data_IF_632212078053
#
_entry.id   IF_632212078053
#
_cell.length_a   1.000
_cell.length_b   1.000
_cell.length_c   1.000
_cell.angle_alpha   90.00
_cell.angle_beta   90.00
_cell.angle_gamma   90.00
#
_symmetry.space_group_name_H-M   'P 1'
#
loop_
_entity.id
_entity.type
_entity.pdbx_description
1 polymer ?
#
# COMPACT_ATOMS: atom_id res chain seq x y z
N UNK A 1 10.99 1.09 -5.34
CA UNK A 1 9.62 1.87 -5.07
C UNK A 1 9.75 2.91 -6.03
N UNK A 2 8.70 3.22 -6.53
CA UNK A 2 7.81 3.82 -7.74
C UNK A 2 7.15 4.94 -7.20
N UNK A 3 6.58 6.07 -7.39
CA UNK A 3 5.77 6.55 -6.88
C UNK A 3 5.18 7.52 -8.02
N UNK A 4 4.07 7.92 -8.09
CA UNK A 4 2.97 8.79 -9.29
C UNK A 4 2.50 9.48 -8.69
N UNK A 5 2.60 11.06 -8.46
CA UNK A 5 1.12 11.81 -7.87
C UNK A 5 0.14 12.67 -8.72
N UNK A 6 -0.96 12.28 -8.61
CA UNK A 6 -2.08 12.72 -9.10
C UNK A 6 -2.40 14.26 -8.86
N UNK A 7 -2.30 15.37 -9.20
CA UNK A 7 -2.74 16.39 -8.42
C UNK A 7 -4.25 17.00 -8.59
N UNK A 8 -4.79 16.06 -9.89
CA UNK A 8 -5.92 16.52 -9.84
C UNK A 8 -6.84 15.71 -8.78
N UNK A 9 -6.45 14.43 -8.72
CA UNK A 9 -7.49 13.31 -7.84
C UNK A 9 -6.83 13.23 -6.22
N UNK A 10 -5.75 14.01 -6.43
CA UNK A 10 -4.77 13.87 -4.81
C UNK A 10 -4.56 12.94 -4.40
N UNK A 11 -3.93 11.99 -5.56
CA UNK A 11 -3.91 10.34 -5.24
C UNK A 11 -1.95 10.19 -5.51
N UNK A 12 -1.68 9.90 -4.10
CA UNK A 12 -0.66 9.07 -4.61
C UNK A 12 -0.40 7.59 -4.61
N UNK A 13 -0.27 6.86 -5.81
CA UNK A 13 0.21 5.57 -5.99
C UNK A 13 2.02 5.76 -5.65
N UNK A 14 1.77 4.46 -4.88
CA UNK A 14 3.51 3.91 -4.53
C UNK A 14 3.28 2.22 -4.95
N UNK A 15 4.23 2.12 -6.17
CA UNK A 15 4.25 1.25 -6.36
C UNK A 15 5.84 0.56 -5.44
N UNK A 16 5.45 -0.72 -5.33
CA UNK A 16 6.71 -1.43 -4.43
C UNK A 16 7.38 -2.47 -5.08
N UNK A 17 8.64 -2.27 -5.90
CA UNK A 17 8.94 -2.89 -6.47
C UNK A 17 9.91 -4.20 -6.32
N UNK A 18 10.13 -3.97 -4.98
CA UNK A 18 11.12 -5.53 -4.37
C UNK A 18 10.23 -6.34 -2.90
N UNK A 19 10.72 -7.04 -2.21
CA UNK A 19 10.24 -8.06 -1.79
C UNK A 19 10.23 -6.95 -0.39
N UNK A 20 9.44 -7.55 0.62
CA UNK A 20 9.83 -6.55 2.08
C UNK A 20 10.05 -7.47 2.81
N UNK A 21 11.22 -7.39 3.45
CA UNK A 21 11.74 -7.83 4.70
C UNK A 21 11.55 -6.90 5.78
N UNK A 22 12.70 -7.10 6.76
CA UNK A 22 13.23 -5.87 7.69
C UNK A 22 13.82 -4.80 7.58
N UNK A 23 14.78 -5.28 6.32
CA UNK A 23 15.43 -4.42 5.64
C UNK A 23 15.40 -3.61 4.91
N UNK A 24 14.36 -4.28 3.71
CA UNK A 24 13.82 -3.22 2.66
C UNK A 24 12.23 -2.47 3.29
N UNK A 25 11.96 -3.05 4.35
CA UNK A 25 10.70 -1.83 5.03
C UNK A 25 10.75 -0.87 5.90
N UNK A 26 12.29 -0.91 6.36
CA UNK A 26 13.18 0.53 6.94
C UNK A 26 12.77 1.50 5.71
N UNK A 27 13.09 1.21 4.83
CA UNK A 27 13.78 2.26 3.37
C UNK A 27 12.17 2.68 2.45
N UNK A 28 11.84 1.60 2.69
CA UNK A 28 10.12 1.78 1.75
C UNK A 28 9.60 2.71 3.12
N UNK A 29 10.05 2.51 4.49
CA UNK A 29 9.05 3.60 5.38
C UNK A 29 9.54 5.12 5.16
N UNK A 30 10.87 5.14 4.95
CA UNK A 30 11.04 6.38 4.59
C UNK A 30 11.03 7.32 3.80
N UNK A 31 11.28 6.35 2.19
CA UNK A 31 10.40 6.99 0.82
C UNK A 31 9.09 7.12 0.61
N UNK A 32 8.33 6.39 1.60
CA UNK A 32 7.08 6.70 1.33
C UNK A 32 7.15 7.86 2.64
N UNK A 33 7.07 7.91 3.40
CA UNK A 33 7.04 9.23 4.52
C UNK A 33 7.22 9.99 3.96
N UNK A 34 8.09 10.24 2.92
CA UNK A 34 8.66 11.50 2.17
C UNK A 34 7.99 12.06 1.06
N UNK A 35 7.38 10.67 0.21
CA UNK A 35 6.57 11.10 -0.51
C UNK A 35 5.13 12.17 -0.02
N UNK A 36 4.39 11.47 1.44
CA UNK A 36 3.56 11.08 1.72
C UNK A 36 3.49 12.68 2.36
N UNK A 37 4.91 12.95 3.08
CA UNK A 37 5.08 14.52 3.49
C UNK A 37 4.89 15.59 2.38
N UNK A 38 5.78 15.03 1.61
CA UNK A 38 5.75 16.38 0.35
C UNK A 38 4.56 16.58 -0.72
N UNK A 39 3.78 15.61 -0.49
CA UNK A 39 2.18 15.87 -1.82
C UNK A 39 1.38 15.98 -0.56
N UNK A 40 0.81 15.47 0.47
CA UNK A 40 -0.11 15.79 1.57
C UNK A 40 -1.28 15.00 1.11
N UNK A 41 -1.55 13.76 0.22
CA UNK A 41 -2.32 13.34 -0.61
C UNK A 41 -3.66 12.91 0.37
N UNK A 42 -4.87 12.67 -0.48
CA UNK A 42 -6.28 12.53 -0.02
C UNK A 42 -6.02 10.57 0.10
N UNK A 43 -5.27 10.35 -0.76
CA UNK A 43 -4.99 8.93 -1.03
C UNK A 43 -4.03 8.57 -0.88
N UNK A 44 -3.57 7.15 -0.34
CA UNK A 44 -2.14 6.84 -0.83
C UNK A 44 -3.11 5.58 -1.35
N UNK A 45 -2.20 5.11 -2.07
CA UNK A 45 -2.70 3.14 -3.04
C UNK A 45 -1.36 2.91 -2.97
N UNK A 46 -1.08 1.59 -2.27
CA UNK A 46 0.32 0.54 -2.25
C UNK A 46 0.07 -0.64 -3.44
N UNK A 47 1.01 -0.29 -4.24
CA UNK A 47 0.67 -0.99 -5.24
C UNK A 47 1.48 -2.24 -4.97
N UNK A 48 1.04 -3.56 -5.13
CA UNK A 48 1.82 -4.68 -4.27
C UNK A 48 1.81 -5.73 -5.42
N UNK A 49 1.47 -5.80 -6.90
CA UNK A 49 1.92 -6.21 -8.00
C UNK A 49 3.59 -6.71 -7.80
N UNK A 50 4.50 -7.08 -7.53
CA UNK A 50 5.37 -6.84 -7.88
C UNK A 50 6.07 -7.97 -6.64
N UNK A 51 5.02 -7.82 -5.46
CA UNK A 51 5.67 -7.98 -4.19
C UNK A 51 5.11 -9.81 -3.99
N UNK A 52 5.85 -10.58 -3.80
CA UNK A 52 5.63 -12.38 -3.50
C UNK A 52 6.05 -12.26 -2.36
N UNK A 53 6.32 -12.03 -1.73
CA UNK A 53 7.43 -12.12 -1.09
C UNK A 53 7.11 -10.96 0.58
N UNK A 54 6.41 -11.01 1.83
CA UNK A 54 6.44 -10.45 2.74
C UNK A 54 6.53 -11.15 4.53
N UNK A 55 7.33 -10.37 5.07
CA UNK A 55 7.21 -10.73 6.43
C UNK A 55 7.01 -10.06 7.32
N UNK A 56 6.56 -9.86 8.79
CA UNK A 56 5.52 -9.06 9.64
C UNK A 56 6.15 -7.90 9.83
N UNK A 57 7.39 -7.52 9.30
CA UNK A 57 7.97 -6.01 8.95
C UNK A 57 7.07 -5.29 7.85
N UNK A 58 6.75 -6.05 7.03
CA UNK A 58 5.69 -5.13 5.97
C UNK A 58 4.76 -5.15 6.83
N UNK A 59 4.05 -5.54 7.56
CA UNK A 59 2.56 -5.19 8.41
C UNK A 59 2.89 -3.85 8.84
N UNK A 60 4.16 -3.78 9.85
CA UNK A 60 4.08 -2.92 10.63
C UNK A 60 4.69 -1.29 9.77
N UNK A 61 5.22 -1.46 8.67
CA UNK A 61 5.21 -0.42 7.68
C UNK A 61 4.34 -0.25 7.15
N UNK A 62 2.97 -0.40 6.53
CA UNK A 62 2.03 -0.37 6.09
C UNK A 62 1.00 0.35 6.81
N UNK A 63 1.26 -0.21 8.55
CA UNK A 63 0.05 0.55 9.48
C UNK A 63 0.91 1.94 9.43
N UNK A 64 2.12 1.64 9.44
CA UNK A 64 3.20 3.32 10.31
C UNK A 64 2.64 4.56 9.11
N UNK A 65 2.26 4.28 7.67
CA UNK A 65 2.05 4.54 6.82
C UNK A 65 0.54 5.02 6.77
N UNK A 66 -0.21 4.20 7.40
CA UNK A 66 -1.88 4.88 7.08
C UNK A 66 -2.26 5.71 8.57
N UNK A 67 -1.26 5.18 9.65
CA UNK A 67 -1.17 5.93 10.80
C UNK A 67 -0.67 7.50 10.44
N UNK A 68 0.30 7.57 9.62
CA UNK A 68 1.20 9.33 8.93
C UNK A 68 0.34 9.72 7.82
N UNK A 69 -0.63 9.30 6.79
CA UNK A 69 -1.85 9.16 6.42
C UNK A 69 -2.92 10.16 6.95
N UNK A 70 -3.20 9.50 7.78
CA UNK A 70 -4.34 9.70 8.36
C UNK A 70 -4.61 11.05 9.14
N UNK A 71 -2.99 11.51 9.69
CA UNK A 71 -2.80 12.48 10.49
C UNK A 71 -2.35 13.77 9.40
N UNK A 72 -2.42 13.36 8.40
CA UNK A 72 -2.57 14.29 7.21
C UNK A 72 -3.42 14.61 6.74
N UNK A 73 -4.48 14.10 7.05
CA UNK A 73 -5.77 14.22 6.29
C UNK A 73 -6.32 12.93 5.07
N UNK A 74 -5.19 11.77 4.92
CA UNK A 74 -5.31 11.32 4.15
C UNK A 74 -6.04 9.95 4.18
N UNK A 75 -6.06 8.76 3.27
CA UNK A 75 -6.18 7.45 3.89
C UNK A 75 -5.44 6.85 3.05
N UNK A 76 -5.27 5.41 3.35
CA UNK A 76 -4.26 4.46 3.01
C UNK A 76 -5.32 3.20 1.73
N UNK A 77 -5.28 2.46 0.97
CA UNK A 77 -5.52 1.45 0.33
C UNK A 77 -4.37 0.91 -0.15
N UNK A 78 -4.98 -0.59 -0.73
CA UNK A 78 -4.26 -1.49 -1.13
C UNK A 78 -4.57 -2.51 -2.13
N UNK A 79 -3.81 -2.50 -3.41
CA UNK A 79 -4.31 -2.98 -4.92
C UNK A 79 -2.80 -4.12 -5.31
N UNK A 80 -4.05 -4.60 -5.74
CA UNK A 80 -2.58 -5.93 -6.37
C UNK A 80 -2.10 -6.60 -5.79
N UNK A 81 -2.69 -6.79 -4.39
CA UNK A 81 -2.31 -7.76 -3.63
C UNK A 81 -2.30 -9.51 -4.26
N UNK A 82 -1.39 -9.98 -4.32
CA UNK A 82 -1.13 -11.80 -4.40
C UNK A 82 -1.91 -12.27 -3.21
N UNK A 83 -2.42 -13.49 -3.87
CA UNK A 83 -3.00 -14.07 -2.65
C UNK A 83 -2.39 -14.71 -1.18
N UNK A 84 -1.35 -15.12 -1.43
CA UNK A 84 -0.26 -15.22 -0.57
C UNK A 84 0.05 -13.49 0.49
N UNK A 85 -0.02 -12.90 -0.07
CA UNK A 85 0.39 -11.88 0.89
C UNK A 85 -1.28 -11.46 1.29
N UNK A 86 -2.19 -11.24 0.80
CA UNK A 86 -3.55 -11.34 0.69
C UNK A 86 -3.66 -12.08 2.14
N UNK A 87 -3.33 -13.01 2.01
CA UNK A 87 -3.75 -14.00 3.44
C UNK A 87 -2.89 -13.32 4.66
N UNK A 88 -1.54 -12.61 5.05
CA UNK A 88 -0.79 -12.11 5.76
C UNK A 88 -1.97 -11.30 6.04
N UNK A 89 -2.20 -10.16 4.93
CA UNK A 89 -3.14 -9.00 5.40
C UNK A 89 -4.32 -9.85 6.50
N UNK A 90 -4.93 -10.62 6.05
CA UNK A 90 -5.91 -11.48 6.40
C UNK A 90 -5.72 -11.72 7.87
N UNK A 91 -4.59 -12.45 8.34
CA UNK A 91 -4.42 -12.95 9.37
C UNK A 91 -3.75 -11.92 10.09
N UNK A 92 -3.37 -10.71 10.04
CA UNK A 92 -2.56 -9.92 10.88
C UNK A 92 -3.65 -8.77 11.20
N UNK A 93 -4.92 -8.99 10.70
CA UNK A 93 -6.21 -8.03 10.91
C UNK A 93 -5.95 -6.39 10.09
N UNK A 94 -4.86 -6.16 9.69
CA UNK A 94 -4.59 -4.84 8.74
C UNK A 94 -5.80 -4.51 7.48
N UNK A 95 -6.35 -5.53 7.48
CA UNK A 95 -7.53 -5.24 6.61
C UNK A 95 -8.78 -4.49 7.29
N UNK A 96 -8.94 -4.55 8.34
CA UNK A 96 -9.95 -3.93 9.30
C UNK A 96 -9.53 -2.34 9.47
N UNK A 97 -8.27 -2.11 8.96
CA UNK A 97 -7.77 -0.75 9.33
C UNK A 97 -7.91 -0.05 7.94
N UNK A 98 -7.32 -1.52 6.18
CA UNK A 98 -6.95 -0.36 5.23
C UNK A 98 -7.76 -1.16 4.18
N UNK A 99 -8.40 -0.42 3.11
CA UNK A 99 -9.14 -1.24 2.00
C UNK A 99 -8.17 -1.96 0.92
N UNK A 100 -8.64 -3.34 0.69
CA UNK A 100 -7.87 -3.72 -0.09
C UNK A 100 -8.82 -3.68 -1.63
N UNK A 101 -8.12 -3.08 -2.68
CA UNK A 101 -9.11 -2.77 -3.84
C UNK A 101 -8.61 -3.57 -4.96
N UNK A 102 -10.00 -4.84 -5.12
CA UNK A 102 -9.87 -5.45 -5.99
C UNK A 102 -9.00 -4.92 -7.60
N UNK A 103 -8.62 -5.64 -8.55
CA UNK A 103 -8.19 -5.03 -9.64
C UNK A 103 -9.50 -5.01 -11.05
N UNK A 104 -9.08 -3.90 -11.61
CA UNK A 104 -10.22 -3.94 -12.84
C UNK A 104 -10.21 -5.40 -13.79
N UNK A 105 -9.14 -6.19 -13.77
CA UNK A 105 -9.29 -7.32 -13.98
C UNK A 105 -10.10 -8.40 -13.63
N UNK A 106 -9.89 -8.42 -12.20
CA UNK A 106 -10.56 -9.59 -11.58
C UNK A 106 -12.38 -9.35 -11.18
N UNK A 107 -12.25 -7.75 -11.47
CA UNK A 107 -13.84 -7.87 -11.69
C UNK A 107 -14.57 -7.99 -12.91
N UNK A 108 -13.69 -7.45 -13.97
CA UNK A 108 -14.26 -8.26 -15.40
C UNK A 108 -14.46 -9.57 -15.17
N UNK A 109 -13.60 -10.46 -14.57
CA UNK A 109 -13.67 -11.66 -15.02
C UNK A 109 -14.90 -12.23 -13.85
N UNK A 110 -14.89 -11.86 -12.80
CA UNK A 110 -16.07 -11.83 -12.14
C UNK A 110 -17.27 -11.43 -13.11
N UNK A 111 -17.45 -11.05 -13.79
CA UNK A 111 -19.00 -9.71 -14.46
C UNK A 111 -19.00 -10.97 -15.60
N UNK A 112 -18.24 -11.96 -16.25
CA UNK A 112 -18.10 -13.16 -17.33
C UNK A 112 -18.63 -14.19 -16.58
#
# INVERSE_FOLDING_TARGET
>A
MESEYSKKDKLLLIKITEEIDHHSAEKLRRKADNEITRYMPRKVIFDFNKVSFMDSAGIGMIIGRYKTANLLGGTVEMQNVKPSIKKIFEMSGVLKLILLIETQKEANEHAC
#
